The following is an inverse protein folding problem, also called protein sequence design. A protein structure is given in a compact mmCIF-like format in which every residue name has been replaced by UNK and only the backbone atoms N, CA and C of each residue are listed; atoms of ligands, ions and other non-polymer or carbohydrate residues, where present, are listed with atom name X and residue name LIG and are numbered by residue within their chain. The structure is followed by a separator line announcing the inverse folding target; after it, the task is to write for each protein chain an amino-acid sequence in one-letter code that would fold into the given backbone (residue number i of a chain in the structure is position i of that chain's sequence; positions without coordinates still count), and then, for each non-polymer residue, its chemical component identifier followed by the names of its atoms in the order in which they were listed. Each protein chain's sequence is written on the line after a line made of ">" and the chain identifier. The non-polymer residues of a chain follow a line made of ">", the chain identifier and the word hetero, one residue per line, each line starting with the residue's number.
data_IF_052460755025
#
_entry.id   IF_052460755025
#
_cell.length_a   1.000
_cell.length_b   1.000
_cell.length_c   1.000
_cell.angle_alpha   90.00
_cell.angle_beta   90.00
_cell.angle_gamma   90.00
#
_symmetry.space_group_name_H-M   'P 1'
#
loop_
_entity.id
_entity.type
_entity.pdbx_description
1 polymer ?
#
# COMPACT_ATOMS: atom_id res chain seq x y z
N UNK A 1 -6.05 7.70 13.06
CA UNK A 1 -7.07 7.70 13.13
C UNK A 1 -8.14 8.05 13.85
N UNK A 2 -8.37 6.11 14.29
CA UNK A 2 -9.74 5.82 15.44
C UNK A 2 -9.68 6.80 16.80
N UNK A 3 -8.86 7.10 17.08
CA UNK A 3 -9.04 8.50 18.21
C UNK A 3 -8.48 9.86 17.67
N UNK A 4 -8.38 10.46 16.33
CA UNK A 4 -8.87 11.60 16.17
C UNK A 4 -10.14 11.84 15.56
N UNK A 5 -10.33 13.19 16.58
CA UNK A 5 -11.58 13.42 16.81
C UNK A 5 -11.77 15.11 15.89
N UNK A 6 -10.60 15.62 15.47
CA UNK A 6 -10.96 17.16 14.52
C UNK A 6 -11.70 17.06 12.94
N UNK A 7 -12.36 17.74 12.98
CA UNK A 7 -12.81 17.63 11.28
C UNK A 7 -11.99 17.31 10.08
N UNK A 8 -10.68 17.92 10.34
CA UNK A 8 -9.82 17.28 9.25
C UNK A 8 -8.49 16.88 10.17
N UNK A 9 -7.91 15.74 9.73
CA UNK A 9 -7.35 15.24 10.24
C UNK A 9 -5.48 15.11 9.58
N UNK A 10 -4.58 15.71 10.07
CA UNK A 10 -3.46 15.80 9.00
C UNK A 10 -2.69 14.27 9.61
N UNK A 11 -1.60 13.64 8.55
CA UNK A 11 -0.92 13.26 9.23
C UNK A 11 0.60 13.33 9.06
N UNK A 12 1.83 13.24 9.70
CA UNK A 12 2.73 13.29 9.41
C UNK A 12 4.17 12.89 10.01
N UNK A 13 4.74 12.57 9.61
CA UNK A 13 6.00 11.67 9.65
C UNK A 13 7.03 12.68 10.88
N UNK A 14 7.52 11.83 11.90
CA UNK A 14 8.33 12.29 13.02
C UNK A 14 9.57 12.70 12.56
N UNK A 15 10.17 12.64 11.35
CA UNK A 15 11.19 12.56 10.69
C UNK A 15 12.24 13.50 10.76
N UNK A 16 11.37 14.92 10.87
CA UNK A 16 11.38 15.72 10.97
C UNK A 16 11.69 16.35 8.52
N UNK A 17 11.50 15.12 7.88
CA UNK A 17 11.47 15.78 6.50
C UNK A 17 10.72 16.75 5.63
N UNK A 18 9.31 16.77 6.61
CA UNK A 18 8.45 17.25 6.24
C UNK A 18 7.55 17.99 7.27
N UNK A 19 8.01 19.54 6.55
CA UNK A 19 7.73 20.95 7.61
C UNK A 19 6.08 20.61 8.29
N UNK A 20 6.11 21.04 9.72
CA UNK A 20 4.79 21.03 10.24
C UNK A 20 3.97 22.59 9.48
N UNK A 21 5.04 23.89 9.05
CA UNK A 21 4.36 24.90 8.84
C UNK A 21 3.56 24.73 7.35
N UNK A 22 3.39 23.78 6.51
CA UNK A 22 2.67 23.47 5.15
C UNK A 22 1.47 23.13 6.00
N UNK A 23 1.26 22.54 7.33
CA UNK A 23 -0.58 22.19 7.41
C UNK A 23 -1.19 23.01 7.35
N UNK A 24 -1.15 23.95 7.71
CA UNK A 24 -2.29 24.99 7.12
C UNK A 24 -2.62 25.34 5.85
N UNK A 25 -1.96 25.16 4.71
CA UNK A 25 -1.70 25.09 3.04
C UNK A 25 -2.74 23.75 3.20
N UNK A 26 -2.21 22.62 3.40
CA UNK A 26 -3.14 21.45 3.40
C UNK A 26 -4.65 21.57 4.16
N UNK A 27 -4.79 22.29 5.18
CA UNK A 27 -6.31 22.58 6.02
C UNK A 27 -7.16 23.25 4.87
N UNK A 28 -6.59 24.16 4.45
CA UNK A 28 -7.26 25.54 3.57
C UNK A 28 -7.96 24.46 2.07
N UNK A 29 -7.04 23.89 1.82
CA UNK A 29 -7.34 22.73 1.02
C UNK A 29 -8.91 22.13 1.33
N UNK A 30 -8.27 21.25 1.94
CA UNK A 30 -9.91 20.50 2.60
C UNK A 30 -11.12 21.09 2.71
N UNK A 31 -10.71 22.62 3.56
CA UNK A 31 -11.76 23.48 3.63
C UNK A 31 -12.59 24.21 2.38
N UNK A 32 -11.64 24.11 1.22
CA UNK A 32 -12.19 24.17 -0.27
C UNK A 32 -13.47 23.07 -0.83
N UNK A 33 -12.96 21.85 0.11
CA UNK A 33 -14.33 21.11 -0.61
C UNK A 33 -13.67 19.60 -0.33
N UNK A 34 -12.32 19.59 -0.65
CA UNK A 34 -11.48 18.48 -1.28
C UNK A 34 -10.82 18.15 -0.23
N UNK A 35 -11.08 16.37 -0.47
CA UNK A 35 -11.94 14.85 0.31
C UNK A 35 -10.13 14.73 1.25
N UNK A 36 -9.31 14.49 0.47
CA UNK A 36 -7.77 14.15 0.16
C UNK A 36 -6.84 15.48 -0.34
N UNK A 37 -6.02 15.82 0.56
CA UNK A 37 -5.00 16.69 -0.15
C UNK A 37 -3.56 15.97 -0.04
N UNK A 38 -2.69 16.08 -0.78
CA UNK A 38 -1.39 15.08 -0.58
C UNK A 38 -0.76 16.16 -0.73
N UNK A 39 0.85 16.18 -0.27
CA UNK A 39 2.08 16.74 -0.14
C UNK A 39 2.63 16.20 -1.61
N UNK A 40 3.57 16.87 -2.33
CA UNK A 40 4.45 16.61 -3.04
C UNK A 40 5.73 16.97 -3.07
N UNK A 41 6.26 16.29 -2.84
CA UNK A 41 7.28 17.14 -3.18
C UNK A 41 8.61 17.41 -4.70
N UNK A 42 8.61 18.39 -4.93
CA UNK A 42 8.89 18.82 -5.74
C UNK A 42 10.76 18.76 -5.88
N UNK A 43 11.44 18.37 -6.86
CA UNK A 43 13.18 18.20 -7.24
C UNK A 43 13.06 17.07 -6.30
N UNK A 44 13.07 15.88 -6.66
CA UNK A 44 13.41 14.70 -6.44
C UNK A 44 15.08 14.43 -6.58
N UNK A 45 16.27 14.73 -6.16
CA UNK A 45 17.98 14.05 -6.86
C UNK A 45 17.48 12.43 -6.29
N UNK A 46 16.74 11.52 -6.62
CA UNK A 46 16.61 9.68 -5.98
C UNK A 46 17.62 9.57 -7.71
N UNK A 47 18.14 8.16 -7.29
CA UNK A 47 18.93 7.37 -8.21
C UNK A 47 17.88 6.83 -8.93
N UNK A 48 18.30 6.64 -10.97
CA UNK A 48 17.09 6.50 -11.50
C UNK A 48 16.21 5.21 -11.17
N UNK A 49 16.86 3.86 -10.52
CA UNK A 49 16.43 2.83 -9.61
C UNK A 49 14.72 2.92 -8.88
N UNK A 50 15.48 4.26 -8.43
CA UNK A 50 14.23 4.44 -6.75
C UNK A 50 13.06 5.11 -7.97
N UNK A 51 13.70 6.27 -8.83
CA UNK A 51 12.45 6.62 -10.04
C UNK A 51 11.64 5.95 -10.87
N UNK A 52 12.27 5.05 -11.38
CA UNK A 52 10.97 3.96 -11.57
C UNK A 52 10.50 3.12 -10.96
N UNK A 53 10.70 2.83 -9.61
CA UNK A 53 10.03 2.24 -8.62
C UNK A 53 9.02 2.55 -8.56
N UNK A 54 9.45 4.03 -8.27
CA UNK A 54 8.18 5.42 -7.57
C UNK A 54 7.15 5.65 -8.88
N UNK A 55 7.81 5.31 -10.01
CA UNK A 55 6.97 5.48 -10.97
C UNK A 55 5.45 4.66 -11.26
N UNK A 56 6.40 3.26 -11.12
CA UNK A 56 5.25 1.93 -11.50
C UNK A 56 4.50 2.37 -10.49
N UNK A 57 4.79 2.58 -9.39
CA UNK A 57 3.87 1.97 -8.11
C UNK A 57 2.93 3.17 -8.06
N UNK A 58 3.47 4.79 -8.46
CA UNK A 58 2.53 5.81 -8.23
C UNK A 58 1.25 5.46 -10.04
N UNK A 59 1.80 5.07 -10.65
CA UNK A 59 0.80 4.15 -11.75
C UNK A 59 0.11 3.08 -11.59
N UNK A 60 0.22 1.93 -10.84
CA UNK A 60 -0.62 0.95 -10.00
C UNK A 60 -1.67 1.70 -9.33
N UNK A 61 -1.04 2.34 -8.49
CA UNK A 61 -2.00 2.89 -7.55
C UNK A 61 -3.15 3.88 -8.28
N UNK A 62 -2.65 4.98 -9.03
CA UNK A 62 -3.23 5.71 -10.26
C UNK A 62 -4.55 4.91 -10.79
N UNK A 63 -4.18 3.83 -11.72
CA UNK A 63 -4.74 2.93 -12.07
C UNK A 63 -5.59 1.76 -11.20
N UNK A 64 -5.32 1.84 -10.02
CA UNK A 64 -6.24 1.10 -8.84
C UNK A 64 -6.97 2.54 -8.16
N UNK A 65 -6.85 3.43 -7.65
CA UNK A 65 -7.64 4.23 -7.16
C UNK A 65 -8.64 5.11 -8.00
N UNK A 66 -7.72 5.40 -9.31
CA UNK A 66 -8.13 6.30 -10.29
C UNK A 66 -7.86 7.76 -10.28
N UNK A 67 -6.94 7.82 -9.00
CA UNK A 67 -6.29 9.09 -8.88
C UNK A 67 -5.10 8.74 -9.18
N UNK A 68 -4.60 9.86 -9.89
CA UNK A 68 -2.85 10.39 -10.32
C UNK A 68 -2.23 11.00 -9.15
N UNK A 69 -1.18 10.43 -8.40
CA UNK A 69 -0.33 11.50 -7.81
C UNK A 69 0.80 11.16 -8.10
N UNK A 70 1.46 12.71 -7.87
CA UNK A 70 3.08 12.99 -8.46
C UNK A 70 3.96 12.05 -7.14
N UNK A 71 3.21 11.97 -5.80
CA UNK A 71 4.13 11.37 -4.77
C UNK A 71 3.31 10.15 -4.28
N UNK A 72 3.09 9.26 -3.73
CA UNK A 72 2.40 8.16 -2.78
C UNK A 72 3.15 7.84 -1.40
N UNK A 73 4.45 8.36 -2.25
CA UNK A 73 5.31 8.37 -0.56
C UNK A 73 5.43 9.34 0.38
N UNK A 74 5.05 10.49 0.15
CA UNK A 74 4.97 11.87 1.06
C UNK A 74 3.80 11.63 1.64
N UNK A 75 3.97 11.21 3.17
CA UNK A 75 3.26 11.25 4.64
C UNK A 75 2.44 12.29 5.10
N UNK A 76 2.95 13.37 4.54
CA UNK A 76 2.43 14.84 4.55
C UNK A 76 0.82 14.52 3.91
N UNK A 77 0.06 14.69 4.18
CA UNK A 77 -1.38 14.44 3.86
C UNK A 77 -2.77 14.98 4.72
N UNK A 78 -3.59 15.40 4.56
CA UNK A 78 -5.07 15.61 4.85
C UNK A 78 -6.10 15.49 4.66
N UNK A 79 -6.89 15.01 5.46
CA UNK A 79 -7.98 13.71 5.25
C UNK A 79 -9.34 14.82 5.57
N UNK A 80 -10.45 14.74 5.04
CA UNK A 80 -11.72 15.25 5.50
C UNK A 80 -12.27 14.29 6.58
N UNK A 81 -12.95 15.08 7.35
CA UNK A 81 -13.85 13.62 8.48
C UNK A 81 -14.80 12.93 7.83
N UNK A 82 -15.01 13.09 6.61
CA UNK A 82 -15.94 12.28 5.47
C UNK A 82 -15.49 10.45 5.46
N UNK A 83 -14.54 10.98 4.80
CA UNK A 83 -12.81 9.71 4.08
C UNK A 83 -12.68 9.04 5.71
N UNK A 84 -12.22 9.96 6.70
CA UNK A 84 -11.71 8.97 7.78
C UNK A 84 -12.66 8.21 8.06
N UNK A 85 -13.99 8.26 8.11
CA UNK A 85 -14.56 7.83 9.10
C UNK A 85 -15.20 7.20 8.33
N UNK A 86 -15.35 6.64 7.10
CA UNK A 86 -15.42 5.54 6.03
C UNK A 86 -14.38 4.61 6.14
N UNK A 87 -12.95 5.26 6.08
CA UNK A 87 -11.59 4.81 6.60
C UNK A 87 -11.75 3.71 7.84
N UNK A 88 -12.48 4.36 8.90
CA UNK A 88 -12.84 3.44 10.04
C UNK A 88 -13.44 2.32 10.06
N UNK A 89 -14.15 2.12 9.12
CA UNK A 89 -14.99 1.07 8.86
C UNK A 89 -14.75 -0.15 8.45
N UNK A 90 -13.16 0.31 7.38
CA UNK A 90 -12.76 -0.66 6.92
C UNK A 90 -12.42 -1.73 7.72
N UNK A 91 -12.67 -3.08 7.69
CA UNK A 91 -11.69 -3.99 8.15
C UNK A 91 -10.24 -4.20 7.38
N UNK A 92 -9.59 -3.50 6.32
CA UNK A 92 -8.50 -4.26 5.61
C UNK A 92 -7.18 -3.52 6.82
N UNK A 93 -6.51 -4.91 7.20
CA UNK A 93 -5.52 -4.75 7.24
C UNK A 93 -3.79 -4.34 6.54
N UNK A 94 -3.72 -5.04 5.47
CA UNK A 94 -2.68 -4.50 4.62
C UNK A 94 -2.91 -3.40 3.32
N UNK A 95 -3.56 -2.52 3.64
CA UNK A 95 -4.01 -1.63 2.77
C UNK A 95 -2.86 -0.45 3.15
N UNK A 96 -2.63 0.19 1.95
CA UNK A 96 -1.41 1.14 2.32
C UNK A 96 -2.46 2.55 2.63
N UNK A 97 -2.91 3.14 3.87
CA UNK A 97 -3.47 4.03 3.77
C UNK A 97 -3.97 5.15 3.24
N UNK A 98 -2.96 5.62 2.76
CA UNK A 98 -3.37 6.90 1.03
C UNK A 98 -4.11 6.19 -0.15
N UNK A 99 -3.55 5.03 -0.18
CA UNK A 99 -4.81 4.44 -1.31
C UNK A 99 -5.83 4.12 -0.89
N UNK A 100 -6.17 3.77 0.29
CA UNK A 100 -7.31 3.74 1.04
C UNK A 100 -8.55 4.49 0.71
N UNK A 101 -7.37 5.84 1.50
CA UNK A 101 -7.88 8.01 1.23
C UNK A 101 -8.48 7.64 -0.03
N UNK A 102 -7.68 7.47 -0.96
CA UNK A 102 -7.78 8.06 -2.49
C UNK A 102 -9.48 7.12 -3.27
N UNK A 103 -9.47 5.81 -2.90
CA UNK A 103 -10.37 4.79 -3.36
C UNK A 103 -11.48 5.64 -2.81
N UNK A 104 -12.01 6.48 -1.43
CA UNK A 104 -13.07 6.82 -0.91
C UNK A 104 -13.41 8.42 -1.27
N UNK A 105 -12.20 8.78 -2.08
CA UNK A 105 -12.21 10.21 -1.99
C UNK A 105 -12.81 10.72 -3.59
N UNK A 106 -14.03 11.85 -3.13
CA UNK A 106 -14.66 12.44 -4.39
C UNK A 106 -13.43 13.04 -5.10
N UNK A 107 -12.53 14.09 -4.46
CA UNK A 107 -11.90 15.16 -5.03
C UNK A 107 -10.45 14.94 -3.96
N UNK A 108 -9.51 14.59 -5.06
CA UNK A 108 -8.27 14.62 -4.52
C UNK A 108 -7.81 15.91 -4.70
N UNK A 109 -6.63 16.86 -4.01
CA UNK A 109 -5.83 17.78 -4.70
C UNK A 109 -4.10 17.56 -4.18
N UNK A 110 -3.15 17.75 -4.64
CA UNK A 110 -1.72 18.07 -4.53
C UNK A 110 -1.26 19.51 -4.41
N UNK A 111 -0.84 19.72 -3.41
CA UNK A 111 -0.27 21.03 -2.76
C UNK A 111 1.67 20.56 -2.47
N UNK A 112 1.84 21.72 -3.45
CA UNK A 112 3.37 21.70 -3.41
C UNK A 112 4.33 21.55 -1.86
N UNK A 113 5.07 20.95 -1.32
CA UNK A 113 5.91 21.27 -0.29
C UNK A 113 6.94 21.15 -0.21
N UNK A 114 7.85 22.01 0.42
CA UNK A 114 9.05 21.89 0.76
C UNK A 114 9.55 20.63 1.33
N UNK A 115 10.67 20.14 0.60
CA UNK A 115 11.11 18.88 1.30
C UNK A 115 12.90 19.08 1.78
N UNK A 116 12.82 19.72 3.60
CA UNK A 116 13.85 19.07 3.74
C UNK A 116 14.49 18.11 3.83
N UNK A 117 16.18 18.31 3.09
CA UNK A 117 17.37 17.12 3.13
C UNK A 117 17.60 16.22 4.46
N UNK A 118 17.56 15.42 4.35
CA UNK A 118 17.85 14.52 5.84
C UNK A 118 19.30 15.21 6.47
N UNK A 119 19.00 15.84 7.55
CA UNK A 119 19.85 16.06 8.40
C UNK A 119 20.81 15.06 9.04
N UNK A 120 20.36 14.00 9.42
CA UNK A 120 21.10 12.75 9.67
C UNK A 120 20.49 11.70 9.03
N UNK A 121 21.18 10.53 8.77
CA UNK A 121 21.22 9.30 8.02
C UNK A 121 21.12 8.50 6.82
N UNK A 122 22.18 7.65 7.21
CA UNK A 122 22.29 7.32 5.76
C UNK A 122 21.48 5.95 5.13
N UNK A 123 21.29 5.83 4.24
CA UNK A 123 19.75 5.14 3.63
C UNK A 123 20.34 3.89 3.97
N UNK A 124 19.54 3.28 5.15
CA UNK A 124 20.11 1.96 4.90
C UNK A 124 18.76 0.89 4.48
N UNK A 125 18.20 1.30 3.51
CA UNK A 125 17.56 0.57 2.40
C UNK A 125 18.76 -0.43 1.63
N UNK A 126 18.46 -1.68 1.98
CA UNK A 126 19.32 -2.40 0.99
C UNK A 126 17.99 -2.32 -0.32
N UNK A 127 18.67 -2.99 -1.26
CA UNK A 127 18.01 -2.95 -2.74
C UNK A 127 17.15 -4.21 -2.51
N UNK A 128 17.12 -5.03 -1.64
CA UNK A 128 16.50 -6.43 -1.48
C UNK A 128 14.94 -6.16 -0.75
N UNK A 129 15.33 -5.54 0.09
CA UNK A 129 13.99 -4.86 1.19
C UNK A 129 12.99 -3.40 -0.02
N UNK A 130 13.47 -2.83 -0.94
CA UNK A 130 13.13 -2.26 -2.02
C UNK A 130 12.30 -3.06 -3.18
N UNK A 131 12.33 -4.23 -3.36
CA UNK A 131 12.19 -4.63 -4.50
C UNK A 131 11.41 -5.61 -3.38
N UNK A 132 10.86 -6.08 -2.35
CA UNK A 132 9.80 -6.98 -1.59
C UNK A 132 9.11 -6.23 -0.95
N UNK A 133 8.98 -4.88 -0.68
CA UNK A 133 8.48 -3.60 -0.62
C UNK A 133 7.40 -3.59 -2.02
N UNK A 134 7.81 -3.52 -3.06
CA UNK A 134 7.19 -3.33 -4.67
C UNK A 134 6.72 -4.28 -4.53
N UNK A 135 6.94 -5.65 -4.08
CA UNK A 135 6.20 -7.01 -4.89
C UNK A 135 5.08 -6.90 -3.60
N UNK A 136 5.39 -6.51 -2.16
CA UNK A 136 4.35 -6.71 -1.51
C UNK A 136 3.08 -5.84 -1.62
N UNK A 137 3.60 -4.99 -2.27
CA UNK A 137 2.33 -3.79 -2.48
C UNK A 137 1.73 -3.85 -4.17
N UNK A 138 2.26 -4.76 -4.60
CA UNK A 138 1.50 -4.83 -5.68
C UNK A 138 0.71 -6.14 -5.72
N UNK A 139 1.18 -7.16 -4.99
CA UNK A 139 0.24 -8.21 -4.65
C UNK A 139 -0.70 -7.77 -3.52
N UNK A 140 -0.24 -6.51 -2.59
CA UNK A 140 -1.43 -6.14 -1.84
C UNK A 140 -2.90 -5.43 -1.97
N UNK A 141 -2.31 -4.71 -3.42
CA UNK A 141 -3.48 -3.70 -4.46
C UNK A 141 -3.64 -4.47 -5.39
N UNK A 142 -2.89 -5.00 -5.91
CA UNK A 142 -3.47 -5.96 -7.09
C UNK A 142 -3.46 -7.58 -7.24
N UNK A 143 -4.62 -7.72 -8.06
CA UNK A 143 -4.69 -9.49 -8.22
C UNK A 143 -4.32 -9.45 -9.87
N UNK A 144 -3.72 -8.55 -10.31
CA UNK A 144 -2.90 -8.43 -11.73
C UNK A 144 -2.08 -9.54 -11.89
N UNK A 145 -0.88 -9.56 -10.73
CA UNK A 145 0.31 -10.73 -11.12
C UNK A 145 -0.32 -12.31 -10.99
N UNK A 146 -1.77 -12.40 -10.47
CA UNK A 146 -2.34 -13.66 -10.32
C UNK A 146 -2.94 -13.94 -11.56
N UNK A 147 -3.64 -12.96 -12.25
CA UNK A 147 -4.46 -12.98 -13.21
C UNK A 147 -3.14 -13.14 -14.58
N UNK A 148 -2.26 -12.85 -14.70
CA UNK A 148 -0.83 -13.17 -15.35
C UNK A 148 -0.39 -14.65 -15.71
N UNK A 149 -0.28 -14.94 -14.32
CA UNK A 149 -0.03 -16.15 -14.02
C UNK A 149 -0.62 -17.21 -14.41
N UNK A 150 -1.86 -17.07 -13.94
CA UNK A 150 -3.20 -17.82 -14.55
C UNK A 150 -3.06 -18.03 -16.33
N UNK A 151 -3.67 -16.65 -16.81
CA UNK A 151 -3.66 -16.47 -18.23
C UNK A 151 -1.64 -17.28 -19.09
N UNK A 152 -1.03 -17.01 -18.69
CA UNK A 152 0.35 -17.71 -18.75
C UNK A 152 0.08 -18.98 -18.97
N UNK A 153 -0.25 -20.04 -18.19
CA UNK A 153 -0.54 -21.28 -17.60
C UNK A 153 -1.75 -21.62 -18.33
N UNK A 154 -2.74 -21.53 -19.01
CA UNK A 154 -3.68 -21.40 -19.85
C UNK A 154 -2.63 -21.67 -21.30
N UNK A 155 -2.34 -20.99 -21.30
CA UNK A 155 -1.17 -20.63 -23.03
C UNK A 155 -0.76 -21.90 -23.10
N UNK A 156 0.24 -21.92 -21.78
CA UNK A 156 1.12 -23.05 -21.66
C UNK A 156 0.69 -24.56 -21.71
N UNK A 157 -0.63 -24.53 -20.87
CA UNK A 157 -1.84 -25.75 -21.10
C UNK A 157 -2.31 -25.77 -22.72
N UNK A 158 -2.05 -25.03 -23.14
CA UNK A 158 -3.37 -25.09 -24.77
C UNK A 158 -2.06 -25.62 -25.39
N UNK A 159 -1.10 -24.92 -25.56
CA UNK A 159 0.42 -25.74 -26.03
C UNK A 159 1.07 -26.78 -26.00
N UNK A 160 0.96 -27.44 -24.82
CA UNK A 160 1.26 -28.43 -24.02
C UNK A 160 0.66 -29.45 -24.36
N UNK A 161 -1.40 -29.44 -25.01
CA UNK A 161 -2.00 -30.23 -25.26
C UNK A 161 -1.70 -30.48 -26.78
N UNK A 162 -1.54 -29.37 -27.51
CA UNK A 162 -1.30 -29.60 -29.21
C UNK A 162 -0.12 -30.19 -29.42
N UNK A 163 1.70 -30.15 -28.54
CA UNK A 163 1.83 -31.03 -28.54
C UNK A 163 1.86 -32.09 -28.55
N UNK A 164 0.87 -32.49 -27.08
CA UNK A 164 0.96 -33.85 -27.08
C UNK A 164 -0.27 -34.68 -27.89
N UNK A 165 -0.94 -33.90 -28.64
CA UNK A 165 -2.27 -34.65 -29.56
C UNK A 165 -1.15 -34.81 -31.03
N UNK A 166 -0.08 -33.88 -31.27
CA UNK A 166 0.92 -33.82 -32.22
C UNK A 166 1.79 -35.13 -32.17
N UNK A 167 2.48 -35.42 -30.72
CA UNK A 167 2.98 -36.54 -30.54
C UNK A 167 2.74 -37.67 -30.59
N UNK A 168 1.40 -37.68 -30.66
CA UNK A 168 0.72 -38.59 -30.12
C UNK A 168 0.34 -39.60 -31.94
N UNK A 169 -0.43 -38.11 -32.73
CA UNK A 169 -0.32 -38.64 -34.00
C UNK A 169 0.62 -39.00 -34.72
N UNK A 170 1.79 -38.49 -34.56
CA UNK A 170 3.52 -39.16 -35.34
C UNK A 170 3.95 -40.13 -34.48
N UNK A 171 3.26 -40.71 -33.82
CA UNK A 171 3.46 -41.89 -32.52
C UNK A 171 2.92 -42.82 -33.85
N UNK A 172 1.73 -42.61 -33.82
CA UNK A 172 0.51 -43.56 -34.91
C UNK A 172 1.22 -43.93 -36.35
N UNK A 173 1.96 -42.98 -36.78
CA UNK A 173 2.62 -43.00 -38.26
C UNK A 173 3.62 -43.02 -38.31
N UNK A 174 4.65 -43.22 -37.55
CA UNK A 174 5.81 -43.15 -37.50
C UNK A 174 6.73 -44.50 -36.40
N UNK A 175 5.81 -44.42 -35.41
CA UNK A 175 6.34 -45.81 -34.96
C UNK A 175 7.30 -45.02 -33.19
N UNK A 176 8.04 -45.93 -32.07
CA UNK A 176 8.39 -45.72 -31.32
C UNK A 176 9.87 -44.63 -31.70
N UNK A 177 10.42 -44.00 -30.63
CA UNK A 177 11.31 -42.76 -30.67
C UNK A 177 12.17 -43.24 -29.59
N UNK A 178 13.32 -43.92 -28.81
CA UNK A 178 13.87 -43.73 -27.46
C UNK A 178 14.51 -42.50 -27.47
N UNK A 179 15.11 -41.79 -28.36
CA UNK A 179 15.77 -40.59 -28.57
C UNK A 179 14.79 -39.60 -27.94
N UNK A 180 15.14 -39.29 -25.95
CA UNK A 180 14.26 -38.34 -25.83
C UNK A 180 14.65 -37.99 -23.99
N UNK A 181 14.97 -38.24 -23.59
CA UNK A 181 15.26 -38.70 -22.03
C UNK A 181 15.61 -37.60 -21.30
N UNK A 182 16.39 -36.52 -21.87
CA UNK A 182 17.11 -35.38 -21.69
C UNK A 182 16.28 -34.38 -21.98
N UNK A 183 15.68 -34.30 -22.98
CA UNK A 183 14.50 -33.35 -23.34
C UNK A 183 13.79 -33.32 -22.65
N UNK A 184 13.07 -34.55 -22.23
CA UNK A 184 12.11 -34.95 -21.19
C UNK A 184 11.84 -34.48 -19.86
N UNK A 185 13.29 -34.46 -19.21
CA UNK A 185 13.82 -34.25 -18.04
C UNK A 185 13.64 -33.17 -17.87
N UNK A 186 14.48 -32.35 -18.61
CA UNK A 186 14.43 -30.37 -18.91
C UNK A 186 12.79 -30.03 -18.93
N UNK A 187 12.00 -30.62 -19.60
CA UNK A 187 10.36 -30.12 -19.93
C UNK A 187 9.92 -30.51 -18.87
N UNK A 188 10.13 -31.53 -17.66
CA UNK A 188 9.31 -32.15 -16.57
C UNK A 188 10.05 -30.88 -15.54
N UNK A 189 10.84 -30.84 -15.18
CA UNK A 189 11.65 -29.45 -14.91
C UNK A 189 11.45 -28.45 -14.48
N UNK A 190 10.92 -28.13 -16.36
CA UNK A 190 10.50 -26.55 -16.16
C UNK A 190 8.82 -26.70 -16.09
N UNK A 191 8.25 -27.63 -15.44
CA UNK A 191 6.71 -27.75 -15.43
C UNK A 191 6.45 -27.46 -14.28
N UNK A 192 7.72 -28.69 -13.28
CA UNK A 192 7.46 -28.87 -12.02
C UNK A 192 8.14 -27.20 -11.45
N UNK A 193 8.99 -26.08 -11.66
CA UNK A 193 9.13 -25.24 -11.39
C UNK A 193 8.54 -23.93 -11.71
N UNK A 194 7.46 -24.06 -12.61
CA UNK A 194 6.30 -23.36 -13.03
C UNK A 194 5.32 -23.87 -12.07
N UNK A 195 4.65 -24.63 -11.75
CA UNK A 195 4.02 -25.14 -10.80
C UNK A 195 4.19 -24.98 -9.71
N UNK A 196 5.19 -24.98 -8.77
CA UNK A 196 5.75 -24.34 -7.71
C UNK A 196 5.71 -23.53 -7.14
N UNK A 197 6.12 -22.66 -8.66
CA UNK A 197 6.01 -20.78 -8.60
C UNK A 197 4.48 -20.83 -8.50
N UNK A 198 3.91 -20.88 -8.87
CA UNK A 198 2.22 -21.05 -8.94
C UNK A 198 1.61 -20.99 -7.73
N UNK A 199 2.20 -22.09 -7.12
CA UNK A 199 1.75 -22.65 -5.61
C UNK A 199 1.89 -21.51 -5.02
N UNK A 200 3.36 -21.09 -4.97
CA UNK A 200 4.05 -19.92 -3.80
C UNK A 200 2.93 -18.99 -3.97
N UNK A 201 2.53 -18.12 -5.35
CA UNK A 201 2.12 -17.21 -5.74
C UNK A 201 0.29 -17.20 -5.01
N UNK A 202 0.06 -18.69 -5.00
CA UNK A 202 -1.08 -18.69 -4.60
C UNK A 202 -0.74 -18.61 -2.71
N UNK A 203 -0.02 -19.13 -2.47
CA UNK A 203 0.06 -19.20 -0.72
C UNK A 203 0.49 -17.65 -0.81
N UNK A 204 1.14 -16.97 -1.24
CA UNK A 204 0.58 -15.43 -1.13
C UNK A 204 -0.09 -14.27 -0.70
N UNK A 205 -0.88 -15.10 -1.64
CA UNK A 205 -2.73 -14.28 -1.67
C UNK A 205 -3.29 -15.28 -0.33
N UNK A 206 -3.20 -16.47 -0.66
CA UNK A 206 -3.96 -17.27 0.68
C UNK A 206 -3.73 -16.51 2.50
N UNK A 207 -2.25 -16.33 2.31
CA UNK A 207 -1.93 -15.78 3.76
C UNK A 207 -2.32 -14.46 4.03
N UNK A 208 -2.61 -13.41 2.55
CA UNK A 208 -3.13 -12.17 3.08
C UNK A 208 -5.09 -12.64 3.39
N UNK A 209 -5.56 -13.37 2.52
CA UNK A 209 -6.72 -13.70 2.90
C UNK A 209 -7.05 -14.38 4.27
N UNK A 210 -5.92 -15.26 5.05
CA UNK A 210 -5.52 -15.65 6.18
C UNK A 210 -5.72 -15.02 7.48
N UNK A 211 -4.74 -13.72 6.90
CA UNK A 211 -4.49 -12.58 8.13
C UNK A 211 -5.54 -11.65 8.27
N UNK A 212 -6.32 -11.82 7.45
CA UNK A 212 -7.69 -10.85 7.08
C UNK A 212 -8.64 -11.67 7.74
N UNK A 213 -8.79 -12.36 7.33
CA UNK A 213 -10.21 -13.69 8.80
C UNK A 213 -9.51 -13.22 9.59
N UNK A 214 -8.05 -13.63 10.30
CA UNK A 214 -7.68 -14.11 11.63
C UNK A 214 -8.45 -13.10 12.35
N UNK A 215 -8.60 -11.80 12.32
CA UNK A 215 -9.75 -10.85 12.96
C UNK A 215 -9.15 -10.37 14.03
N UNK A 216 -7.69 -10.72 14.78
CA UNK A 216 -6.49 -9.96 15.17
C UNK A 216 -6.62 -8.32 15.07
N UNK A 217 -6.76 -7.97 16.83
CA UNK A 217 -6.94 -6.43 17.13
C UNK A 217 -5.07 -6.00 16.26
N UNK A 218 -5.51 -4.49 15.12
CA UNK A 218 -4.08 -4.12 15.01
C UNK A 218 -3.16 -3.59 16.20
N UNK A 219 -3.47 -3.51 16.74
CA UNK A 219 -2.76 -2.98 18.15
C UNK A 219 -3.93 -2.64 19.49
N UNK A 220 -3.38 -2.93 20.30
CA UNK A 220 -4.22 -3.02 21.82
C UNK A 220 -3.37 -1.55 22.45
N UNK A 221 -4.47 -0.51 22.88
CA UNK A 221 -3.84 0.43 23.68
C UNK A 221 -3.60 -0.26 24.73
N UNK A 222 -2.53 0.17 25.46
CA UNK A 222 -2.04 -0.01 27.02
C UNK A 222 -2.64 1.29 28.02
N UNK A 223 -2.48 2.48 27.14
CA UNK A 223 -2.68 3.57 28.33
C UNK A 223 -3.11 4.73 27.17
N UNK A 224 -4.20 5.78 27.62
CA UNK A 224 -4.46 7.12 26.79
C UNK A 224 -4.63 7.79 27.61
N UNK A 225 -3.06 9.05 27.76
CA UNK A 225 -2.84 10.58 28.45
C UNK A 225 -3.74 11.45 27.55
N UNK A 226 -5.13 11.82 28.34
CA UNK A 226 -5.34 12.56 28.07
C UNK A 226 -4.77 13.67 28.93
N UNK A 227 -4.67 15.46 28.22
CA UNK A 227 -3.91 16.46 28.80
C UNK A 227 -5.38 17.16 28.87
N UNK A 228 -6.42 17.09 30.20
CA UNK A 228 -7.17 18.27 30.83
C UNK A 228 -6.68 19.32 30.55
N UNK A 229 -7.39 20.52 30.00
CA UNK A 229 -7.05 21.53 29.97
C UNK A 229 -6.81 22.23 30.75
N UNK A 230 -5.52 22.31 31.60
CA UNK A 230 -4.91 22.96 33.08
C UNK A 230 -5.82 24.53 33.21
N UNK A 231 -7.21 24.89 33.25
CA UNK A 231 -8.01 26.15 33.59
C UNK A 231 -9.27 26.06 33.78
N UNK A 232 -9.86 25.51 34.73
CA UNK A 232 -11.15 25.41 35.53
C UNK A 232 -10.43 26.42 36.57
N UNK A 233 -10.08 27.45 37.50
CA UNK A 233 -10.01 27.99 38.81
C UNK A 233 -11.58 27.48 39.37
N UNK A 234 -11.17 27.54 40.42
CA UNK A 234 -12.30 27.39 41.32
C UNK A 234 -13.15 28.92 41.70
N UNK A 235 -14.22 28.94 41.70
CA UNK A 235 -14.35 30.38 41.57
C UNK A 235 -14.45 30.38 43.43
N UNK A 236 -13.22 31.93 43.70
CA UNK A 236 -13.03 31.86 45.18
C UNK A 236 -14.56 31.54 45.87
N UNK A 237 -14.21 31.05 46.97
CA UNK A 237 -15.14 30.44 47.82
C UNK A 237 -15.96 31.56 48.83
N UNK A 238 -16.82 32.20 48.83
CA UNK A 238 -17.70 33.32 49.13
C UNK A 238 -17.24 33.29 50.78
N UNK A 239 -16.28 34.49 50.86
CA UNK A 239 -16.43 34.89 52.21
C UNK A 239 -17.59 34.88 53.45
N UNK A 240 -18.26 33.74 53.57
CA UNK A 240 -19.12 34.09 55.11
C UNK A 240 -18.73 34.81 56.01
N UNK A 241 -19.03 36.11 56.04
CA UNK A 241 -18.99 36.85 57.39
C UNK A 241 -19.73 36.28 58.62
N UNK A 242 -19.39 35.95 59.21
CA UNK A 242 -19.79 36.08 60.72
C UNK A 242 -18.86 37.46 61.74
N UNK A 243 -19.67 38.38 61.85
CA UNK A 243 -19.63 39.01 63.01
C UNK A 243 -20.37 38.04 64.03
N UNK A 244 -19.89 37.78 64.95
CA UNK A 244 -20.11 38.06 66.68
C UNK A 244 -19.33 37.88 67.91
#
# INVERSE_FOLDING_TARGET
>A
LRAAAGDVVVTLDADLQNPPSEIPRLVAKVREGYDVVAGWRRHRRDPCSRRLASWLMNRLVGAATGHYLHDYGCMLRAYSRAVVDVIKQCPERHTFLPVLANTFARRVAEIEVSHADRQKGTSKYSWSKLWRLNLDLLTGISTLPLHWVSLGGLVLALLGLFFAVFLMVRRLIVGPEVEGVFTLFAILFFFVGAQIFAIGLIGEYLTRIYDEVRGRPQYIVRQILTHEPTGAAEPPAAASGHDE
#
